data_IF_735024108362
#
_entry.id   IF_735024108362
#
_cell.length_a   1.000
_cell.length_b   1.000
_cell.length_c   1.000
_cell.angle_alpha   90.00
_cell.angle_beta   90.00
_cell.angle_gamma   90.00
#
_symmetry.space_group_name_H-M   'P 1'
#
loop_
_entity.id
_entity.type
_entity.pdbx_description
1 polymer ?
#
# COMPACT_ATOMS: atom_id res chain seq x y z
N UNK A 1 -30.83 -13.16 15.15
CA UNK A 1 -30.19 -11.97 14.41
C UNK A 1 -28.90 -11.10 15.49
N UNK A 2 -29.26 -11.73 16.69
CA UNK A 2 -28.90 -10.50 17.80
C UNK A 2 -27.72 -11.38 18.68
N UNK A 3 -27.20 -12.58 18.53
CA UNK A 3 -26.70 -13.44 19.49
C UNK A 3 -25.25 -13.49 18.64
N UNK A 4 -24.87 -13.49 17.27
CA UNK A 4 -23.50 -13.19 16.59
C UNK A 4 -22.18 -12.34 17.16
N UNK A 5 -22.77 -11.28 17.49
CA UNK A 5 -21.99 -9.64 18.07
C UNK A 5 -21.44 -9.94 19.20
N UNK A 6 -22.19 -11.25 19.72
CA UNK A 6 -21.47 -11.44 21.28
C UNK A 6 -20.21 -12.09 21.31
N UNK A 7 -20.03 -13.28 20.42
CA UNK A 7 -18.68 -13.64 20.30
C UNK A 7 -17.15 -12.95 19.95
N UNK A 8 -17.70 -12.15 18.54
CA UNK A 8 -16.74 -11.67 18.27
C UNK A 8 -15.79 -10.80 19.39
N UNK A 9 -16.82 -9.71 20.01
CA UNK A 9 -16.13 -9.49 21.18
C UNK A 9 -15.55 -9.52 21.92
N UNK A 10 -15.83 -11.01 22.14
CA UNK A 10 -15.12 -11.85 23.63
C UNK A 10 -13.86 -12.32 23.21
N UNK A 11 -13.55 -12.74 21.90
CA UNK A 11 -12.27 -13.29 21.12
C UNK A 11 -11.13 -11.75 21.29
N UNK A 12 -11.55 -10.89 20.82
CA UNK A 12 -10.76 -9.46 20.31
C UNK A 12 -10.49 -9.01 21.85
N UNK A 13 -11.36 -8.98 22.86
CA UNK A 13 -11.12 -8.71 24.51
C UNK A 13 -10.20 -9.86 24.71
N UNK A 14 -9.80 -10.75 24.75
CA UNK A 14 -8.94 -11.76 25.53
C UNK A 14 -7.30 -11.78 25.07
N UNK A 15 -7.42 -11.13 23.23
CA UNK A 15 -5.83 -11.04 23.12
C UNK A 15 -5.56 -9.49 23.24
N UNK A 16 -6.52 -8.51 23.58
CA UNK A 16 -6.64 -7.27 23.72
C UNK A 16 -6.28 -7.12 25.34
N UNK A 17 -6.73 -8.24 26.11
CA UNK A 17 -6.42 -8.21 27.58
C UNK A 17 -4.99 -9.26 27.94
N UNK A 18 -4.60 -9.80 26.34
CA UNK A 18 -3.45 -10.18 27.06
C UNK A 18 -2.16 -9.14 26.86
N UNK A 19 -2.84 -8.31 25.56
CA UNK A 19 -1.21 -7.57 25.15
C UNK A 19 -1.43 -6.52 26.34
N UNK A 20 -2.56 -6.04 27.04
CA UNK A 20 -2.81 -5.44 28.26
C UNK A 20 -2.36 -5.78 29.43
N UNK A 21 -1.66 -6.66 29.73
CA UNK A 21 -1.32 -7.72 30.71
C UNK A 21 0.37 -7.82 30.29
N UNK A 22 0.79 -7.36 29.33
CA UNK A 22 2.51 -7.36 29.39
C UNK A 22 2.63 -5.98 29.03
N UNK A 23 1.81 -5.26 28.92
CA UNK A 23 2.04 -3.56 29.45
C UNK A 23 3.09 -2.95 30.56
N UNK A 24 1.96 -3.93 31.72
CA UNK A 24 2.60 -3.25 33.25
C UNK A 24 3.67 -3.22 33.99
N UNK A 25 4.73 -3.89 33.26
CA UNK A 25 6.04 -4.14 33.91
C UNK A 25 7.51 -2.85 33.13
N UNK A 26 6.92 -2.18 32.09
CA UNK A 26 7.51 -0.87 31.76
C UNK A 26 7.44 -0.09 32.89
N UNK A 27 7.11 0.19 33.61
CA UNK A 27 7.14 1.73 34.32
C UNK A 27 7.99 2.17 34.25
N UNK A 28 8.58 2.53 32.82
CA UNK A 28 9.53 3.90 33.21
C UNK A 28 7.75 5.16 33.10
N UNK A 29 8.92 6.37 33.67
CA UNK A 29 7.68 7.55 33.65
C UNK A 29 7.38 8.28 32.21
N UNK A 30 6.99 7.37 31.61
CA UNK A 30 6.55 8.22 30.26
C UNK A 30 5.54 9.39 30.31
N UNK A 31 5.63 10.32 29.88
CA UNK A 31 4.39 11.51 29.50
C UNK A 31 4.25 11.26 28.21
N UNK A 32 2.69 10.55 28.32
CA UNK A 32 2.12 10.42 27.32
C UNK A 32 0.95 11.32 26.92
N UNK A 33 0.47 11.83 25.51
CA UNK A 33 1.56 11.58 24.38
C UNK A 33 2.60 11.90 24.27
N UNK A 34 3.93 11.41 23.95
CA UNK A 34 5.43 11.99 23.58
C UNK A 34 4.91 13.25 23.49
N UNK A 35 6.21 14.46 23.78
CA UNK A 35 6.29 15.66 23.20
C UNK A 35 7.13 15.41 21.60
N UNK A 36 5.84 16.09 20.92
CA UNK A 36 6.44 16.18 19.44
C UNK A 36 7.68 16.96 19.45
N UNK A 37 8.32 16.26 18.48
CA UNK A 37 9.82 16.98 17.96
C UNK A 37 9.61 17.75 16.91
N UNK A 38 9.42 18.56 16.78
CA UNK A 38 9.47 19.34 15.33
C UNK A 38 10.87 19.72 15.33
N UNK A 39 11.66 19.22 13.98
CA UNK A 39 12.78 19.42 13.75
C UNK A 39 12.83 20.66 12.67
N UNK A 40 14.03 21.72 13.17
CA UNK A 40 13.95 22.93 12.75
C UNK A 40 14.34 22.79 11.10
N UNK A 41 15.20 21.50 10.94
CA UNK A 41 15.32 21.31 9.55
C UNK A 41 14.61 20.58 8.35
N UNK A 42 12.78 20.84 8.82
CA UNK A 42 12.04 19.65 8.17
C UNK A 42 11.21 21.07 7.77
N UNK A 43 11.87 22.96 8.42
CA UNK A 43 11.29 23.43 7.03
C UNK A 43 12.58 24.64 6.31
N UNK A 44 13.68 23.85 5.81
CA UNK A 44 14.58 24.32 5.29
C UNK A 44 14.47 23.78 3.69
N UNK A 45 14.21 24.71 2.64
CA UNK A 45 14.59 24.05 1.42
C UNK A 45 14.97 23.58 1.11
N UNK A 46 15.06 22.28 0.40
CA UNK A 46 15.87 20.48 -0.14
C UNK A 46 15.73 20.29 -0.82
N UNK A 47 16.53 20.29 -1.45
CA UNK A 47 16.13 19.47 -2.75
C UNK A 47 16.88 18.33 -3.25
N UNK A 48 16.82 17.14 -4.02
CA UNK A 48 17.27 15.94 -4.83
C UNK A 48 17.12 15.54 -6.08
N UNK A 49 18.35 15.42 -6.81
CA UNK A 49 18.04 14.64 -8.55
C UNK A 49 18.91 13.71 -8.31
N UNK A 50 18.32 12.47 -8.57
CA UNK A 50 19.47 10.70 -8.61
C UNK A 50 18.10 10.07 -9.13
N UNK A 51 19.10 8.78 -9.79
CA UNK A 51 18.64 8.01 -10.26
C UNK A 51 18.25 7.13 -9.26
N UNK A 52 17.21 6.54 -8.48
CA UNK A 52 16.43 5.75 -8.10
C UNK A 52 16.27 4.30 -8.24
N UNK A 53 17.07 3.30 -8.79
CA UNK A 53 16.67 1.79 -9.13
C UNK A 53 15.53 1.34 -8.19
N UNK A 54 14.46 0.83 -8.74
CA UNK A 54 13.44 0.40 -8.08
C UNK A 54 13.26 -1.17 -9.04
N UNK A 55 13.09 -2.00 -7.69
CA UNK A 55 12.48 -3.40 -8.21
C UNK A 55 10.97 -4.00 -7.35
N UNK A 56 10.27 -4.19 -7.80
CA UNK A 56 8.63 -5.18 -7.08
C UNK A 56 8.22 -6.29 -7.86
N UNK A 57 8.68 -7.26 -6.58
CA UNK A 57 8.35 -8.49 -6.99
C UNK A 57 6.78 -8.66 -7.75
N UNK A 58 6.74 -9.35 -8.67
CA UNK A 58 5.78 -10.08 -9.48
C UNK A 58 5.25 -8.60 -10.53
N UNK A 59 5.95 -7.86 -10.15
CA UNK A 59 5.98 -6.35 -11.42
C UNK A 59 6.77 -6.13 -12.11
N UNK A 60 8.44 -5.93 -11.66
CA UNK A 60 9.31 -5.96 -12.37
C UNK A 60 10.07 -5.12 -11.76
N UNK A 61 11.49 -4.44 -12.72
CA UNK A 61 12.20 -3.21 -12.30
C UNK A 61 12.37 -2.60 -13.15
N UNK A 62 12.85 -0.99 -12.58
CA UNK A 62 12.97 0.36 -13.91
C UNK A 62 13.98 1.01 -13.29
N UNK A 63 14.32 1.80 -13.44
CA UNK A 63 15.77 2.89 -13.66
C UNK A 63 14.67 4.23 -13.47
N UNK A 64 14.11 4.42 -12.66
CA UNK A 64 13.66 6.11 -12.86
C UNK A 64 15.09 6.99 -12.76
N UNK A 65 14.56 8.47 -12.79
CA UNK A 65 15.10 9.41 -12.09
C UNK A 65 14.12 10.27 -11.22
N UNK A 66 14.63 10.14 -9.94
CA UNK A 66 13.74 10.71 -8.81
C UNK A 66 14.48 12.26 -8.29
N UNK A 67 13.21 13.43 -8.55
CA UNK A 67 13.79 14.60 -8.51
C UNK A 67 12.60 15.20 -7.45
N UNK A 68 13.03 15.84 -6.24
CA UNK A 68 12.52 16.07 -5.48
C UNK A 68 12.83 17.21 -4.99
N UNK A 69 11.47 18.45 -4.71
CA UNK A 69 12.00 19.73 -4.09
C UNK A 69 11.24 19.93 -2.53
N UNK A 70 11.60 20.16 -1.58
CA UNK A 70 10.88 20.28 0.06
C UNK A 70 10.99 21.57 0.29
N UNK A 71 10.29 21.43 0.79
CA UNK A 71 9.65 22.84 1.55
C UNK A 71 10.18 24.55 0.30
N UNK A 72 9.58 24.48 -1.04
CA UNK A 72 10.33 25.25 -1.42
C UNK A 72 8.44 26.37 -1.41
N UNK A 73 7.58 26.23 -0.61
CA UNK A 73 7.11 27.09 -0.35
C UNK A 73 5.90 26.70 0.61
N UNK A 74 6.65 27.08 2.18
CA UNK A 74 5.98 27.16 3.19
C UNK A 74 6.44 25.57 3.38
N UNK A 75 5.91 24.34 4.05
CA UNK A 75 5.93 23.25 3.82
C UNK A 75 5.44 22.58 2.71
N UNK A 76 5.27 23.18 1.71
CA UNK A 76 5.31 22.22 0.29
C UNK A 76 6.21 21.19 -0.25
N UNK A 77 6.22 20.22 -0.53
CA UNK A 77 7.07 19.10 -1.47
C UNK A 77 6.85 18.90 -2.73
N UNK A 78 7.68 18.96 -3.28
CA UNK A 78 6.89 18.48 -4.98
C UNK A 78 8.17 17.69 -5.19
N UNK A 79 7.50 16.06 -5.76
CA UNK A 79 8.19 15.12 -6.33
C UNK A 79 8.12 15.12 -7.61
N UNK A 80 8.82 14.48 -8.44
CA UNK A 80 8.91 14.24 -10.09
C UNK A 80 9.59 12.74 -10.18
N UNK A 81 8.96 11.70 -10.69
CA UNK A 81 9.39 10.32 -10.96
C UNK A 81 9.16 9.99 -12.53
N UNK A 82 10.12 9.59 -13.08
CA UNK A 82 10.27 9.17 -14.61
C UNK A 82 11.16 8.41 -14.88
N UNK A 83 10.56 7.30 -15.49
CA UNK A 83 11.69 6.19 -15.71
C UNK A 83 12.43 6.41 -16.96
N UNK A 84 13.67 6.57 -17.22
CA UNK A 84 14.81 6.47 -18.11
C UNK A 84 14.86 6.02 -19.33
N UNK A 85 14.50 4.43 -19.33
CA UNK A 85 14.89 3.63 -20.34
C UNK A 85 13.37 2.84 -20.24
N UNK A 86 13.16 2.38 -21.46
CA UNK A 86 12.14 1.07 -21.05
C UNK A 86 12.35 -0.13 -20.50
N UNK A 87 11.96 -0.48 -19.49
CA UNK A 87 11.96 -1.95 -18.71
C UNK A 87 10.37 -2.60 -18.43
N UNK A 88 10.82 -3.43 -17.65
CA UNK A 88 8.89 -3.94 -17.10
C UNK A 88 8.04 -2.68 -16.52
N UNK A 89 8.92 -1.73 -16.53
CA UNK A 89 8.42 -0.59 -15.74
C UNK A 89 8.24 0.73 -16.72
N UNK A 90 7.56 1.47 -17.15
CA UNK A 90 8.22 2.71 -17.17
C UNK A 90 6.49 3.72 -16.79
N UNK A 91 7.15 4.50 -15.90
CA UNK A 91 6.59 5.49 -15.09
C UNK A 91 6.72 7.00 -15.21
N UNK A 92 5.81 7.54 -15.18
CA UNK A 92 5.86 9.18 -14.54
C UNK A 92 5.12 9.46 -13.69
N UNK A 93 5.61 10.18 -13.04
CA UNK A 93 4.86 10.43 -11.25
C UNK A 93 4.72 11.95 -10.79
N UNK A 94 3.92 12.89 -10.36
CA UNK A 94 4.17 14.11 -10.41
C UNK A 94 3.44 14.22 -8.77
N UNK A 95 4.14 14.36 -7.94
CA UNK A 95 3.13 14.55 -6.70
C UNK A 95 3.87 15.68 -5.72
N UNK A 96 2.37 16.85 -5.66
CA UNK A 96 2.42 17.91 -4.74
C UNK A 96 1.88 17.42 -3.53
N UNK A 97 2.95 17.77 -2.64
CA UNK A 97 2.38 17.48 -1.26
C UNK A 97 2.74 18.96 0.07
N UNK A 98 1.38 19.07 0.59
CA UNK A 98 1.19 19.92 1.69
C UNK A 98 1.39 21.44 1.16
N UNK A 99 0.47 21.42 0.10
CA UNK A 99 0.04 23.36 0.01
C UNK A 99 -0.96 23.61 0.44
N UNK A 100 -0.25 24.61 1.03
CA UNK A 100 -1.15 25.52 2.40
C UNK A 100 -2.04 25.81 1.77
N UNK A 101 -3.66 26.06 2.31
CA UNK A 101 -4.80 26.35 1.73
C UNK A 101 -4.90 27.61 3.15
N UNK A 102 -5.09 27.29 3.93
CA UNK A 102 -5.11 27.66 5.57
C UNK A 102 -3.93 27.25 6.36
N UNK A 103 -2.83 28.35 6.48
CA UNK A 103 -2.03 28.12 7.37
C UNK A 103 -1.58 26.89 8.50
N UNK A 104 -0.98 26.25 8.21
CA UNK A 104 -0.54 24.98 9.62
C UNK A 104 -1.90 24.05 9.76
N UNK A 105 -2.92 24.25 8.96
CA UNK A 105 -4.05 24.04 9.21
C UNK A 105 -5.04 23.16 7.92
N UNK A 106 -5.27 23.48 6.92
CA UNK A 106 -5.47 22.93 5.69
C UNK A 106 -4.69 22.83 4.60
N UNK A 107 -4.78 21.46 4.46
CA UNK A 107 -3.30 21.52 3.12
C UNK A 107 -4.48 20.61 1.68
N UNK A 108 -3.79 21.29 0.72
CA UNK A 108 -3.76 20.14 -0.85
C UNK A 108 -2.83 19.30 -1.17
N UNK A 109 -3.23 18.29 -1.03
CA UNK A 109 -2.20 16.92 -2.52
C UNK A 109 -3.04 16.81 -3.69
N UNK A 110 -1.49 17.05 -4.49
CA UNK A 110 -2.44 16.28 -5.90
C UNK A 110 -0.79 15.18 -6.10
N UNK A 111 -1.45 13.94 -6.77
CA UNK A 111 -0.81 13.13 -7.32
C UNK A 111 -1.44 12.83 -8.55
N UNK A 112 -0.61 12.74 -9.76
CA UNK A 112 -0.68 12.23 -10.87
C UNK A 112 -0.07 11.33 -11.31
N UNK A 113 0.11 9.95 -12.06
CA UNK A 113 0.86 9.11 -12.34
C UNK A 113 -0.03 8.60 -13.60
N UNK A 114 1.49 8.33 -14.73
CA UNK A 114 0.99 7.63 -15.58
C UNK A 114 2.39 6.17 -15.98
N UNK A 115 1.48 4.99 -15.99
CA UNK A 115 2.43 3.85 -16.13
C UNK A 115 1.84 3.01 -16.81
N UNK A 116 3.32 2.12 -17.89
CA UNK A 116 2.98 1.06 -18.10
C UNK A 116 3.75 0.20 -17.05
N UNK A 117 2.66 -0.88 -16.63
CA UNK A 117 3.59 -2.30 -15.97
C UNK A 117 2.73 -3.35 -16.51
N UNK A 118 3.50 -4.64 -15.45
CA UNK A 118 2.72 -5.82 -16.03
C UNK A 118 2.53 -6.42 -14.26
N UNK A 119 1.43 -6.72 -14.01
CA UNK A 119 0.68 -6.92 -13.07
C UNK A 119 0.24 -8.85 -12.87
N UNK A 120 0.67 -9.48 -12.07
CA UNK A 120 0.15 -10.82 -11.95
C UNK A 120 -0.98 -10.70 -11.45
N UNK A 121 -2.57 -11.51 -12.07
CA UNK A 121 -3.52 -11.49 -11.51
C UNK A 121 -3.32 -13.04 -10.49
N UNK A 122 -3.48 -13.40 -8.98
CA UNK A 122 -3.33 -14.72 -8.80
C UNK A 122 -4.97 -15.20 -8.55
N UNK A 123 -4.85 -16.33 -8.50
CA UNK A 123 -6.18 -16.96 -8.05
C UNK A 123 -6.76 -16.14 -6.59
N UNK A 124 -7.64 -16.26 -6.11
CA UNK A 124 -8.98 -15.41 -5.18
C UNK A 124 -8.35 -16.59 -3.60
N UNK A 125 -7.92 -15.70 -2.59
CA UNK A 125 -8.24 -16.74 -1.35
C UNK A 125 -6.48 -16.72 -0.85
N UNK A 126 -6.39 -17.11 0.50
CA UNK A 126 -4.91 -17.37 0.73
C UNK A 126 -4.06 -18.73 0.49
N UNK A 127 -5.04 -20.07 0.08
CA UNK A 127 -4.60 -21.49 -0.59
C UNK A 127 -4.21 -21.08 -1.94
N UNK A 128 -4.43 -19.73 -2.54
CA UNK A 128 -4.06 -19.84 -4.02
C UNK A 128 -2.60 -20.04 -3.90
N UNK A 129 -2.58 -21.34 -5.21
CA UNK A 129 -1.02 -21.51 -5.45
C UNK A 129 -0.01 -20.34 -6.26
N UNK A 130 1.50 -20.41 -5.58
CA UNK A 130 2.49 -19.32 -6.54
C UNK A 130 1.76 -18.94 -8.00
N UNK A 131 2.02 -20.48 -8.62
CA UNK A 131 1.47 -20.41 -10.42
C UNK A 131 0.48 -19.85 -10.61
N UNK A 132 -0.81 -19.96 -9.67
CA UNK A 132 -2.35 -19.97 -9.96
C UNK A 132 -2.73 -18.38 -10.71
N UNK A 133 -1.98 -17.87 -11.42
CA UNK A 133 -2.21 -16.12 -11.83
C UNK A 133 -2.33 -15.88 -13.49
N UNK A 134 -2.65 -15.37 -13.54
CA UNK A 134 -2.28 -14.70 -15.29
C UNK A 134 -1.70 -13.27 -14.88
N UNK A 135 -1.01 -12.76 -15.90
CA UNK A 135 -0.35 -11.24 -16.14
C UNK A 135 -1.21 -10.37 -17.20
N UNK A 136 -1.12 -9.60 -16.75
CA UNK A 136 -2.10 -8.34 -17.40
C UNK A 136 -0.67 -7.39 -17.88
N UNK A 137 -0.60 -6.40 -19.12
CA UNK A 137 0.59 -5.71 -19.40
C UNK A 137 -1.09 -4.55 -19.39
N UNK A 138 -0.55 -3.80 -18.50
CA UNK A 138 -1.82 -2.47 -18.98
C UNK A 138 -1.01 -0.82 -18.84
N UNK A 139 -1.67 -0.22 -19.76
CA UNK A 139 -1.56 1.12 -18.97
C UNK A 139 -2.56 2.09 -18.13
N UNK A 140 -1.82 2.20 -16.77
CA UNK A 140 -3.01 2.95 -16.08
C UNK A 140 -2.21 4.55 -16.02
N UNK A 141 -3.26 5.30 -16.25
CA UNK A 141 -3.63 6.94 -15.90
C UNK A 141 -4.11 6.87 -14.24
N UNK A 142 -3.66 7.95 -14.00
CA UNK A 142 -4.74 8.47 -12.10
C UNK A 142 -4.30 9.55 -11.89
N UNK A 143 -5.58 10.48 -11.35
CA UNK A 143 -5.12 11.75 -11.21
C UNK A 143 -6.19 12.25 -9.65
N UNK A 144 -5.36 12.19 -8.50
CA UNK A 144 -5.94 12.24 -7.05
C UNK A 144 -5.63 13.49 -6.39
N UNK A 145 -6.74 14.21 -6.28
CA UNK A 145 -6.70 15.51 -4.95
C UNK A 145 -7.35 14.83 -3.95
N UNK A 146 -6.47 15.48 -2.87
CA UNK A 146 -7.01 15.23 -1.71
C UNK A 146 -6.82 16.87 -0.74
N UNK A 147 -7.99 16.75 0.10
CA UNK A 147 -7.81 18.09 1.04
C UNK A 147 -7.51 17.06 2.43
N UNK A 148 -6.62 17.86 3.38
CA UNK A 148 -6.14 17.38 4.42
C UNK A 148 -6.58 18.43 5.33
N UNK A 149 -6.90 18.17 6.29
CA UNK A 149 -6.93 19.11 7.46
C UNK A 149 -5.96 18.41 8.78
N UNK A 150 -5.38 19.21 9.76
CA UNK A 150 -4.81 18.85 10.97
C UNK A 150 -5.19 19.74 12.13
N UNK A 151 -5.53 19.09 12.78
CA UNK A 151 -5.55 19.36 14.64
C UNK A 151 -4.78 19.17 15.51
N UNK A 152 -4.93 19.71 16.60
CA UNK A 152 -4.23 19.79 17.88
C UNK A 152 -2.60 19.27 17.29
N UNK A 153 -1.68 20.12 17.02
CA UNK A 153 -0.50 19.74 16.32
C UNK A 153 -0.11 18.76 15.58
N UNK A 154 -1.13 18.72 14.35
CA UNK A 154 -1.43 17.59 14.03
C UNK A 154 -1.46 15.89 14.78
N UNK A 155 -2.25 16.21 15.91
CA UNK A 155 -2.48 15.05 16.91
C UNK A 155 -3.94 14.14 15.83
N UNK A 156 -4.61 15.06 14.96
CA UNK A 156 -5.60 14.43 14.62
C UNK A 156 -5.71 15.31 13.35
N UNK A 157 -5.70 14.29 12.38
CA UNK A 157 -5.72 14.43 11.07
C UNK A 157 -6.97 14.14 10.39
N UNK A 158 -7.66 14.71 9.43
CA UNK A 158 -8.69 14.37 8.34
C UNK A 158 -8.45 14.49 7.47
N UNK A 159 -8.71 13.75 6.34
CA UNK A 159 -8.72 13.59 4.71
C UNK A 159 -9.69 13.24 3.94
N UNK A 160 -10.31 14.41 2.91
CA UNK A 160 -11.22 13.92 1.93
C UNK A 160 -10.27 13.63 0.43
N UNK A 161 -10.53 12.87 -0.71
CA UNK A 161 -10.12 12.18 -0.86
C UNK A 161 -10.89 12.19 -2.71
N UNK A 162 -10.27 12.20 -3.38
CA UNK A 162 -11.09 12.06 -5.04
C UNK A 162 -10.26 11.65 -6.15
N UNK A 163 -10.20 10.19 -6.41
CA UNK A 163 -9.48 10.08 -7.61
C UNK A 163 -9.89 9.32 -8.84
N UNK A 164 -9.34 9.89 -10.01
CA UNK A 164 -10.45 9.44 -11.31
C UNK A 164 -9.41 8.86 -12.13
N UNK A 165 -9.23 7.10 -12.40
CA UNK A 165 -8.80 6.43 -13.04
C UNK A 165 -8.96 5.69 -14.24
N UNK A 166 -7.59 5.17 -14.97
CA UNK A 166 -8.10 4.67 -16.11
C UNK A 166 -7.29 3.63 -16.26
N UNK A 167 -7.25 2.32 -16.77
CA UNK A 167 -6.79 1.63 -17.24
C UNK A 167 -6.81 0.79 -18.33
N UNK A 168 -5.81 0.16 -19.48
CA UNK A 168 -6.42 -0.42 -20.40
C UNK A 168 -4.98 -1.21 -20.74
N UNK A 169 -5.52 -2.69 -20.82
CA UNK A 169 -4.85 -4.12 -20.87
C UNK A 169 -4.61 -3.87 -22.30
N UNK A 170 -3.11 -4.30 -22.53
CA UNK A 170 -2.61 -4.39 -24.00
C UNK A 170 -2.43 -5.67 -23.88
N UNK A 171 -2.33 -7.03 -23.27
CA UNK A 171 -1.93 -8.05 -23.61
C UNK A 171 -2.26 -8.90 -22.05
N UNK A 172 -2.51 -10.05 -21.97
CA UNK A 172 -2.40 -11.40 -21.55
C UNK A 172 -1.38 -12.06 -21.38
N UNK A 173 -0.99 -12.74 -20.59
CA UNK A 173 0.00 -14.10 -20.79
C UNK A 173 -0.15 -14.78 -19.26
N UNK A 174 0.02 -16.05 -19.68
CA UNK A 174 -0.53 -17.22 -18.78
C UNK A 174 1.07 -17.60 -18.57
N UNK A 175 0.99 -18.63 -17.77
CA UNK A 175 2.06 -19.03 -16.81
C UNK A 175 3.53 -19.93 -17.52
N UNK A 176 3.03 -20.02 -18.61
CA UNK A 176 3.91 -21.13 -20.09
C UNK A 176 4.35 -19.69 -21.21
N UNK A 177 3.96 -18.47 -20.60
CA UNK A 177 4.39 -17.65 -21.33
C UNK A 177 3.70 -17.40 -23.16
N UNK A 178 2.22 -18.25 -22.69
CA UNK A 178 1.51 -17.91 -23.89
C UNK A 178 1.24 -16.66 -24.39
N UNK A 179 0.95 -15.58 -25.56
CA UNK A 179 0.37 -14.29 -25.33
C UNK A 179 -0.96 -14.06 -25.87
N UNK A 180 -1.60 -13.72 -25.38
CA UNK A 180 -2.78 -13.46 -25.88
C UNK A 180 -3.01 -11.39 -25.69
N UNK A 181 -3.30 -11.11 -27.23
CA UNK A 181 -3.86 -9.79 -27.43
C UNK A 181 -5.13 -9.35 -28.16
N UNK A 182 -5.92 -10.30 -28.75
CA UNK A 182 -7.47 -10.06 -28.82
C UNK A 182 -7.94 -9.82 -27.61
N UNK A 183 -8.33 -9.17 -26.65
CA UNK A 183 -8.50 -8.86 -25.48
C UNK A 183 -9.98 -7.63 -25.59
N UNK A 184 -11.35 -8.77 -25.42
CA UNK A 184 -12.51 -7.82 -25.42
C UNK A 184 -12.35 -7.17 -24.20
N UNK A 185 -12.96 -6.20 -24.22
CA UNK A 185 -13.08 -5.05 -22.98
C UNK A 185 -11.89 -4.43 -22.34
N UNK A 186 -10.84 -3.85 -23.13
CA UNK A 186 -9.58 -3.73 -22.61
C UNK A 186 -9.66 -2.54 -21.81
N UNK A 187 -10.37 -1.62 -21.66
CA UNK A 187 -10.00 -0.48 -20.89
C UNK A 187 -11.18 -0.63 -19.39
N UNK A 188 -10.71 -0.22 -18.42
CA UNK A 188 -11.60 0.07 -17.38
C UNK A 188 -11.58 1.75 -17.13
N UNK A 189 -12.57 2.28 -16.22
CA UNK A 189 -12.18 3.60 -15.57
C UNK A 189 -12.74 3.80 -14.44
N UNK A 190 -12.73 4.28 -13.78
CA UNK A 190 -13.03 4.06 -11.80
C UNK A 190 -12.93 5.58 -10.97
N UNK A 191 -13.85 5.96 -9.97
CA UNK A 191 -13.42 6.64 -9.45
C UNK A 191 -13.71 6.76 -8.10
N UNK A 192 -12.34 7.07 -7.10
CA UNK A 192 -12.15 7.05 -5.88
C UNK A 192 -13.06 7.94 -5.15
N UNK A 193 -13.81 7.62 -3.86
CA UNK A 193 -13.92 8.91 -2.86
C UNK A 193 -13.55 8.19 -1.85
N UNK A 194 -11.82 9.11 -0.87
CA UNK A 194 -11.61 8.68 -0.28
C UNK A 194 -12.09 9.78 1.57
N UNK A 195 -12.07 8.77 2.46
CA UNK A 195 -12.47 9.81 3.86
C UNK A 195 -11.52 8.67 4.75
N UNK A 196 -10.43 9.54 5.21
CA UNK A 196 -9.56 8.82 6.41
C UNK A 196 -9.36 10.16 7.59
N UNK A 197 -9.14 9.08 8.27
CA UNK A 197 -8.94 9.80 10.00
C UNK A 197 -7.61 9.41 10.21
N UNK A 198 -6.28 9.94 10.71
CA UNK A 198 -5.18 9.50 11.97
C UNK A 198 -5.46 10.30 13.04
N UNK A 199 -5.24 9.56 14.26
CA UNK A 199 -4.94 9.32 15.30
C UNK A 199 -3.40 9.34 15.46
N UNK A 200 -2.28 10.50 15.52
CA UNK A 200 -1.29 10.38 15.96
C UNK A 200 -0.64 10.91 16.70
N UNK A 201 -0.17 10.02 18.55
CA UNK A 201 0.00 10.26 19.51
C UNK A 201 1.59 9.87 19.25
N UNK A 202 2.29 10.07 18.21
CA UNK A 202 3.55 9.84 18.41
C UNK A 202 5.02 10.78 18.52
N UNK A 203 5.64 10.76 19.03
CA UNK A 203 7.14 11.94 18.93
C UNK A 203 7.15 12.44 17.83
N UNK A 204 7.21 11.89 16.99
CA UNK A 204 7.30 12.26 15.22
C UNK A 204 6.44 11.94 14.12
N UNK A 205 5.88 12.61 13.06
CA UNK A 205 5.28 12.26 12.04
C UNK A 205 6.07 11.69 11.15
N UNK A 206 6.66 11.91 10.56
CA UNK A 206 7.35 11.75 9.82
C UNK A 206 7.83 10.13 9.96
N UNK A 207 8.66 10.57 10.77
CA UNK A 207 10.12 9.01 11.71
C UNK A 207 9.67 8.60 13.40
N UNK A 208 8.23 8.39 13.70
CA UNK A 208 8.17 8.27 14.67
C UNK A 208 8.67 6.81 15.57
N UNK A 209 9.40 6.98 16.76
CA UNK A 209 10.14 6.43 17.47
C UNK A 209 9.64 5.95 18.28
N UNK A 210 8.47 6.65 19.21
CA UNK A 210 7.66 6.52 20.54
C UNK A 210 6.02 6.77 19.93
N UNK A 211 5.08 6.05 20.96
CA UNK A 211 3.84 6.16 20.67
C UNK A 211 2.89 5.44 19.97
N UNK A 212 1.85 6.12 19.78
CA UNK A 212 0.76 4.94 18.97
C UNK A 212 0.26 6.06 17.57
N UNK A 213 0.05 5.78 16.59
CA UNK A 213 -0.99 5.92 14.99
C UNK A 213 -1.70 5.27 15.25
N UNK A 214 -3.70 5.42 14.87
CA UNK A 214 -4.13 4.81 14.55
C UNK A 214 -4.52 5.24 13.28
N UNK A 215 -4.79 4.74 11.87
CA UNK A 215 -5.45 5.60 10.79
C UNK A 215 -6.98 4.35 10.13
N UNK A 216 -7.64 5.19 10.48
CA UNK A 216 -8.70 4.70 9.57
C UNK A 216 -9.15 5.30 8.23
N UNK A 217 -9.38 4.39 7.02
CA UNK A 217 -10.22 4.98 5.88
C UNK A 217 -10.62 4.30 5.25
N UNK A 218 -11.90 5.16 4.59
CA UNK A 218 -12.74 4.41 3.60
C UNK A 218 -12.89 4.99 2.28
N UNK A 219 -12.85 4.20 1.68
CA UNK A 219 -12.67 4.12 0.22
C UNK A 219 -14.19 3.78 -0.48
N UNK A 220 -14.44 4.43 -1.57
CA UNK A 220 -15.66 4.02 -2.39
C UNK A 220 -15.38 4.07 -3.92
N UNK A 221 -15.23 3.00 -4.16
CA UNK A 221 -14.39 2.83 -5.67
C UNK A 221 -15.81 2.67 -6.34
N UNK A 222 -16.57 3.75 -7.74
CA UNK A 222 -17.25 3.68 -8.66
C UNK A 222 -16.69 3.38 -9.84
N UNK A 223 -17.46 2.22 -10.76
CA UNK A 223 -16.76 1.97 -11.85
C UNK A 223 -17.71 2.82 -13.47
N UNK A 224 -18.70 3.10 -13.05
CA UNK A 224 -19.42 3.81 -14.26
C UNK A 224 -19.67 2.78 -15.10
N UNK A 225 -19.87 1.24 -15.03
CA UNK A 225 -19.73 0.09 -16.05
C UNK A 225 -20.74 -1.02 -15.31
N UNK A 226 -21.64 -0.74 -15.66
CA UNK A 226 -22.97 -1.96 -15.33
C UNK A 226 -22.64 -3.31 -15.17
N UNK A 227 -21.33 -3.51 -15.35
CA UNK A 227 -20.45 -4.92 -15.57
C UNK A 227 -19.48 -5.47 -14.26
N UNK A 228 -19.37 -4.10 -13.67
CA UNK A 228 -18.71 -4.12 -12.68
C UNK A 228 -18.99 -3.64 -11.55
N UNK A 229 -18.90 -4.55 -10.16
CA UNK A 229 -19.65 -3.98 -9.01
C UNK A 229 -18.79 -2.76 -8.15
N UNK A 230 -19.43 -2.12 -7.82
CA UNK A 230 -19.01 -0.89 -7.37
C UNK A 230 -19.02 -1.28 -5.65
N UNK A 231 -17.80 -0.80 -4.76
CA UNK A 231 -17.68 -1.55 -3.84
C UNK A 231 -17.23 -0.49 -2.73
N UNK A 232 -17.35 -0.20 -1.48
CA UNK A 232 -16.40 0.60 -0.28
C UNK A 232 -15.29 -0.91 0.43
N UNK A 233 -14.21 -0.32 0.69
CA UNK A 233 -13.45 -0.68 1.72
C UNK A 233 -12.71 0.11 2.89
N UNK A 234 -13.37 -0.50 3.82
CA UNK A 234 -13.00 -0.08 5.35
C UNK A 234 -11.89 -0.60 5.91
N UNK A 235 -10.48 0.22 6.04
CA UNK A 235 -9.54 -0.32 6.20
C UNK A 235 -9.29 0.36 7.99
N UNK A 236 -8.68 -0.42 8.47
CA UNK A 236 -8.08 0.04 10.26
C UNK A 236 -6.77 -0.29 10.21
N UNK A 237 -5.83 1.01 10.75
CA UNK A 237 -4.59 -0.05 10.57
C UNK A 237 -3.43 0.94 12.06
N UNK A 238 -3.20 0.17 13.12
CA UNK A 238 -2.91 0.50 14.30
C UNK A 238 -1.22 0.15 14.45
N UNK A 239 -0.68 1.23 14.65
CA UNK A 239 1.04 1.54 14.85
C UNK A 239 1.26 2.07 16.11
N UNK A 240 1.90 0.72 17.05
CA UNK A 240 2.47 1.44 18.67
C UNK A 240 4.61 0.90 18.12
N UNK A 241 4.60 2.58 18.34
CA UNK A 241 6.42 2.70 18.01
C UNK A 241 6.82 2.60 20.10
N UNK A 242 7.64 2.12 20.29
CA UNK A 242 8.32 1.55 21.76
C UNK A 242 9.76 2.15 21.12
N UNK A 243 10.31 2.48 21.91
CA UNK A 243 11.80 3.09 22.51
C UNK A 243 12.61 1.70 22.67
N UNK A 244 13.64 1.52 22.00
CA UNK A 244 14.31 0.24 22.45
C UNK A 244 15.49 0.41 22.32
N UNK A 245 17.00 0.52 23.18
CA UNK A 245 18.07 0.56 23.16
C UNK A 245 18.90 1.99 22.51
N UNK A 246 18.35 2.90 23.34
CA UNK A 246 19.04 4.18 22.73
C UNK A 246 17.93 4.80 22.05
N UNK A 247 18.67 4.93 20.36
CA UNK A 247 17.88 5.31 19.42
C UNK A 247 16.67 4.09 18.37
N UNK A 248 17.08 3.07 18.99
CA UNK A 248 16.26 2.74 18.06
C UNK A 248 14.95 2.30 18.27
N UNK A 249 14.16 1.60 17.94
CA UNK A 249 12.56 1.13 18.05
C UNK A 249 11.89 0.22 17.65
N UNK A 250 11.53 -0.87 18.56
CA UNK A 250 10.02 -1.95 18.32
C UNK A 250 9.10 -1.47 17.68
N UNK A 251 8.35 -2.04 16.43
CA UNK A 251 7.03 -1.35 15.68
C UNK A 251 6.56 -3.01 15.96
N UNK A 252 5.06 -2.15 16.78
CA UNK A 252 4.14 -3.76 16.38
C UNK A 252 2.72 -2.73 15.66
N UNK A 253 2.43 -3.39 14.83
CA UNK A 253 1.57 -2.84 13.64
C UNK A 253 0.62 -4.37 13.50
N UNK A 254 -0.87 -3.42 13.35
CA UNK A 254 -2.40 -4.70 13.09
C UNK A 254 -2.76 -3.92 12.54
N UNK A 255 -3.45 -4.10 10.54
CA UNK A 255 -3.89 -3.78 9.71
C UNK A 255 -5.52 -4.89 9.83
N UNK A 256 -6.36 -4.20 9.51
CA UNK A 256 -7.56 -5.45 9.06
C UNK A 256 -8.04 -4.17 8.10
N UNK A 257 -8.22 -4.97 6.93
CA UNK A 257 -9.61 -4.49 5.59
C UNK A 257 -10.51 -5.24 5.39
N UNK A 258 -11.61 -4.36 5.13
CA UNK A 258 -12.72 -5.44 4.82
C UNK A 258 -14.03 -4.18 3.22
N UNK A 259 -13.95 -5.62 2.38
CA UNK A 259 -14.98 -4.37 1.39
C UNK A 259 -16.26 -4.93 1.84
N UNK A 260 -17.09 -3.91 0.74
CA UNK A 260 -18.80 -4.47 1.00
C UNK A 260 -18.96 -3.75 -0.40
N UNK A 261 -19.95 -4.46 -1.20
CA UNK A 261 -20.82 -4.14 -2.47
C UNK A 261 -21.78 -3.27 -2.25
N UNK A 262 -21.70 -1.89 -2.65
CA UNK A 262 -22.50 -0.77 -2.57
C UNK A 262 -23.78 -0.71 -3.69
N UNK A 263 -22.76 -1.53 -5.29
CA UNK A 263 -23.72 -1.68 -6.00
C UNK A 263 -23.51 -2.75 -6.54
N UNK A 264 -24.36 -3.53 -7.16
CA UNK A 264 -23.72 -5.45 -7.68
C UNK A 264 -23.99 -4.72 -9.46
N UNK A 265 -22.64 -5.16 -9.82
CA UNK A 265 -22.64 -5.88 -11.18
C UNK A 265 -22.88 -6.82 -11.70
N UNK A 266 -22.33 -7.88 -12.86
CA UNK A 266 -22.76 -9.03 -13.18
C UNK A 266 -22.24 -10.20 -12.44
N UNK A 267 -23.22 -10.99 -12.34
CA UNK A 267 -23.42 -11.85 -11.25
C UNK A 267 -23.19 -13.12 -12.18
N UNK A 268 -23.44 -13.32 -13.33
CA UNK A 268 -23.44 -14.42 -14.14
C UNK A 268 -22.71 -14.45 -15.44
N UNK A 269 -22.17 -15.91 -15.14
CA UNK A 269 -20.74 -16.36 -15.53
C UNK A 269 -20.74 -16.38 -17.23
N UNK A 270 -21.96 -16.77 -17.91
CA UNK A 270 -21.84 -16.64 -19.08
C UNK A 270 -21.89 -15.32 -19.60
N UNK A 271 -22.48 -14.43 -19.16
CA UNK A 271 -22.36 -12.93 -19.45
C UNK A 271 -21.39 -12.15 -19.75
N UNK A 272 -20.57 -13.01 -18.15
CA UNK A 272 -19.11 -12.32 -17.95
C UNK A 272 -18.12 -12.31 -18.90
N UNK A 273 -18.24 -14.11 -19.00
CA UNK A 273 -17.19 -14.70 -20.11
C UNK A 273 -16.99 -13.81 -21.31
N UNK A 274 -18.53 -13.83 -22.29
CA UNK A 274 -18.38 -13.31 -23.05
C UNK A 274 -18.03 -11.90 -23.07
N UNK A 275 -18.14 -11.15 -22.17
CA UNK A 275 -17.29 -9.51 -21.50
C UNK A 275 -16.16 -9.92 -21.79
N UNK A 276 -15.31 -11.30 -21.11
CA UNK A 276 -14.07 -10.62 -20.75
C UNK A 276 -13.61 -11.69 -21.93
N UNK A 277 -13.70 -12.10 -22.99
CA UNK A 277 -13.35 -12.99 -23.96
C UNK A 277 -12.04 -12.78 -24.59
N UNK A 278 -11.06 -13.54 -24.84
CA UNK A 278 -9.98 -13.49 -25.39
C UNK A 278 -9.48 -13.50 -26.91
N UNK A 279 -11.27 -14.31 -27.33
CA UNK A 279 -11.23 -14.76 -29.02
C UNK A 279 -10.17 -16.17 -28.99
N UNK A 280 -10.01 -16.88 -27.80
CA UNK A 280 -9.76 -17.77 -28.24
C UNK A 280 -9.31 -18.90 -29.41
N UNK A 281 -10.83 -18.96 -30.33
CA UNK A 281 -10.93 -19.84 -31.21
C UNK A 281 -10.01 -19.22 -32.26
N UNK A 282 -8.92 -18.19 -32.37
CA UNK A 282 -8.14 -17.87 -33.32
C UNK A 282 -7.03 -17.79 -32.92
N UNK A 283 -6.48 -18.35 -31.76
CA UNK A 283 -5.32 -18.01 -31.28
C UNK A 283 -4.80 -19.54 -31.48
N UNK A 284 -3.11 -19.78 -31.05
CA UNK A 284 -2.72 -21.38 -31.66
C UNK A 284 -2.86 -21.74 -30.44
N UNK A 285 -2.58 -21.45 -29.43
CA UNK A 285 -2.70 -22.10 -27.78
C UNK A 285 -3.91 -21.98 -27.45
N UNK A 286 -5.25 -22.31 -28.06
CA UNK A 286 -6.83 -22.34 -27.69
C UNK A 286 -6.84 -22.38 -26.31
N UNK A 287 -6.55 -23.67 -25.81
CA UNK A 287 -6.35 -24.62 -24.55
C UNK A 287 -5.90 -23.76 -23.21
N UNK A 288 -5.01 -23.33 -23.86
CA UNK A 288 -3.82 -22.23 -22.60
C UNK A 288 -4.71 -20.61 -22.77
N UNK A 289 -5.29 -20.32 -23.39
CA UNK A 289 -5.97 -18.98 -23.96
C UNK A 289 -7.40 -19.19 -22.83
N UNK A 290 -8.11 -20.21 -23.38
CA UNK A 290 -9.61 -20.56 -22.40
C UNK A 290 -9.09 -20.76 -20.99
N UNK A 291 -7.99 -21.30 -20.49
CA UNK A 291 -7.92 -21.13 -19.14
C UNK A 291 -7.70 -19.81 -18.75
N UNK A 292 -7.07 -19.03 -19.13
CA UNK A 292 -6.82 -17.37 -18.58
C UNK A 292 -8.18 -16.91 -19.05
N UNK A 293 -8.77 -17.29 -20.24
CA UNK A 293 -10.11 -16.36 -20.45
C UNK A 293 -11.22 -17.17 -18.73
N UNK A 294 -10.92 -18.27 -18.33
CA UNK A 294 -11.76 -19.06 -17.09
C UNK A 294 -11.08 -17.71 -16.20
N UNK A 295 -9.88 -17.70 -15.87
CA UNK A 295 -9.68 -17.27 -14.55
C UNK A 295 -9.70 -15.53 -14.62
N UNK A 296 -9.48 -14.93 -15.68
CA UNK A 296 -10.42 -13.33 -15.63
C UNK A 296 -11.69 -13.33 -15.73
N UNK A 297 -12.08 -14.18 -15.94
CA UNK A 297 -13.69 -14.60 -15.41
C UNK A 297 -14.07 -14.54 -14.33
N UNK A 298 -13.42 -16.16 -13.61
CA UNK A 298 -13.46 -15.89 -12.41
C UNK A 298 -12.83 -15.21 -11.13
N UNK A 299 -11.88 -13.91 -11.82
CA UNK A 299 -11.75 -13.01 -10.90
C UNK A 299 -12.90 -12.38 -10.33
N UNK A 300 -13.16 -11.67 -11.61
CA UNK A 300 -14.45 -10.74 -11.58
C UNK A 300 -15.69 -11.08 -11.23
N UNK A 301 -15.92 -12.17 -11.91
CA UNK A 301 -17.44 -13.34 -10.80
C UNK A 301 -17.24 -13.10 -9.49
N UNK A 302 -15.62 -13.11 -8.63
CA UNK A 302 -15.67 -12.88 -7.42
C UNK A 302 -15.62 -11.84 -6.77
N UNK A 303 -15.36 -11.10 -7.62
CA UNK A 303 -15.12 -9.45 -7.51
C UNK A 303 -16.67 -8.61 -7.24
N UNK A 304 -17.21 -9.01 -8.20
CA UNK A 304 -18.53 -9.03 -8.34
C UNK A 304 -19.65 -9.20 -7.07
N UNK A 305 -19.55 -9.99 -6.46
CA UNK A 305 -20.27 -10.30 -5.50
C UNK A 305 -19.37 -10.42 -4.04
N UNK A 306 -18.09 -10.46 -4.23
CA UNK A 306 -17.66 -10.37 -2.87
C UNK A 306 -16.62 -9.11 -2.71
N UNK A 307 -16.60 -8.22 -3.73
CA UNK A 307 -15.52 -7.20 -3.11
C UNK A 307 -14.29 -7.49 -3.06
N UNK A 308 -13.09 -6.41 -3.06
CA UNK A 308 -11.60 -6.83 -3.26
C UNK A 308 -11.74 -6.13 -1.49
N UNK A 309 -10.64 -6.32 -0.42
CA UNK A 309 -10.58 -5.61 0.39
C UNK A 309 -8.96 -5.35 0.03
N UNK A 310 -8.20 -5.01 0.86
CA UNK A 310 -6.87 -4.26 0.72
C UNK A 310 -5.81 -5.68 0.02
N UNK A 311 -5.20 -5.78 -0.70
CA UNK A 311 -4.42 -6.97 -0.97
C UNK A 311 -3.62 -7.15 -0.08
N UNK A 312 -2.96 -8.23 0.01
CA UNK A 312 -1.61 -8.72 1.03
C UNK A 312 -0.33 -9.37 -0.08
N UNK A 313 0.63 -9.03 -0.18
CA UNK A 313 1.97 -9.36 -0.95
C UNK A 313 2.22 -7.89 -1.38
N UNK A 314 4.14 -7.58 -1.46
CA UNK A 314 4.75 -6.32 -2.50
C UNK A 314 5.00 -5.10 -1.19
N UNK A 315 4.78 -4.24 -1.71
CA UNK A 315 5.84 -3.06 -1.15
C UNK A 315 5.34 -2.55 0.58
N UNK A 316 3.88 -2.81 0.76
CA UNK A 316 3.24 -2.32 1.89
C UNK A 316 3.18 -3.72 2.86
N UNK A 317 2.90 -4.61 2.78
CA UNK A 317 2.58 -5.74 3.71
C UNK A 317 2.86 -7.07 2.75
N UNK A 318 3.28 -8.10 4.03
CA UNK A 318 3.57 -9.40 3.19
C UNK A 318 4.87 -9.76 2.38
N UNK A 319 5.93 -8.90 2.72
CA UNK A 319 7.00 -8.33 1.68
C UNK A 319 7.57 -9.69 1.24
N UNK A 320 7.53 -10.53 1.37
CA UNK A 320 7.87 -11.42 0.94
C UNK A 320 6.99 -12.36 -0.52
N UNK A 321 6.24 -11.57 -0.66
CA UNK A 321 5.42 -12.11 -1.35
C UNK A 321 5.11 -10.71 -2.55
N UNK A 322 4.69 -11.85 -4.04
CA UNK A 322 4.75 -10.61 -5.06
C UNK A 322 3.41 -9.31 -4.72
N UNK A 323 3.16 -8.84 -5.76
CA UNK A 323 2.62 -7.42 -5.25
C UNK A 323 1.00 -8.04 -5.43
N UNK A 324 0.20 -7.26 -4.64
CA UNK A 324 -1.57 -7.99 -4.86
C UNK A 324 -1.96 -9.75 -4.21
N UNK A 325 -0.36 -10.79 -4.12
CA UNK A 325 -0.48 -11.98 -3.88
C UNK A 325 -1.39 -12.93 -3.26
N UNK A 326 -1.81 -12.25 -2.48
CA UNK A 326 -3.20 -12.78 -1.67
C UNK A 326 -4.55 -11.94 -1.66
N UNK A 327 -5.84 -11.73 -2.15
CA UNK A 327 -6.83 -10.87 -1.89
C UNK A 327 -7.68 -11.76 -1.90
N UNK A 328 -8.86 -11.11 -0.79
CA UNK A 328 -10.46 -11.85 -0.66
C UNK A 328 -11.42 -10.51 -0.43
N UNK A 329 -12.55 -10.86 0.30
CA UNK A 329 -13.61 -9.74 0.49
C UNK A 329 -12.55 -8.81 2.31
N UNK A 330 -12.13 -9.87 2.64
CA UNK A 330 -11.08 -9.55 4.08
C UNK A 330 -10.08 -9.61 4.06
N UNK A 331 -9.25 -8.92 4.74
CA UNK A 331 -7.69 -9.08 4.65
C UNK A 331 -7.37 -8.54 6.40
N UNK A 332 -6.19 -9.15 6.73
CA UNK A 332 -5.45 -8.81 8.08
C UNK A 332 -3.89 -8.87 8.17
N UNK A 333 -3.20 -8.16 8.30
CA UNK A 333 -2.06 -8.11 8.72
C UNK A 333 -1.39 -7.89 10.04
N UNK A 334 -0.14 -8.41 10.50
CA UNK A 334 0.36 -8.58 11.95
C UNK A 334 1.85 -8.17 11.77
N UNK A 335 2.48 -7.13 12.15
CA UNK A 335 3.62 -6.87 12.19
C UNK A 335 4.42 -6.78 13.26
N UNK A 336 5.66 -7.45 13.46
CA UNK A 336 6.71 -7.30 14.74
C UNK A 336 7.78 -6.56 13.84
N UNK A 337 8.59 -5.15 14.27
CA UNK A 337 9.59 -4.99 13.14
C UNK A 337 10.59 -4.37 14.20
N UNK A 338 11.83 -4.38 14.31
CA UNK A 338 13.06 -3.87 14.97
C UNK A 338 13.73 -2.75 14.35
N UNK A 339 13.92 -1.61 14.48
CA UNK A 339 14.78 -1.16 13.77
C UNK A 339 15.58 -0.10 14.66
N UNK A 340 16.96 -0.53 13.84
CA UNK A 340 18.53 0.34 13.64
C UNK A 340 18.74 1.59 13.49
N UNK A 341 18.60 2.86 14.33
CA UNK A 341 19.46 3.92 13.79
C UNK A 341 20.66 4.18 13.76
N UNK A 342 21.88 3.96 12.21
CA UNK A 342 23.07 3.47 12.14
C UNK A 342 23.65 5.23 12.36
N UNK A 343 22.87 6.26 11.52
CA UNK A 343 23.07 7.33 11.72
C UNK A 343 21.86 8.20 11.83
N UNK A 344 22.32 9.62 12.42
CA UNK A 344 20.76 10.12 12.71
C UNK A 344 22.06 11.91 12.09
N UNK A 345 22.05 12.18 10.86
CA UNK A 345 22.90 13.63 10.75
C UNK A 345 21.78 15.18 10.89
N UNK A 346 21.96 15.96 11.95
CA UNK A 346 20.59 16.46 12.36
C UNK A 346 21.07 17.84 11.19
N UNK A 347 22.89 17.71 10.63
CA UNK A 347 22.78 18.78 9.63
C UNK A 347 22.61 18.25 8.05
N UNK A 348 21.64 19.10 7.34
CA UNK A 348 21.75 18.85 6.55
C UNK A 348 23.20 18.47 5.26
N UNK A 349 22.35 17.61 4.39
CA UNK A 349 23.61 17.32 3.31
C UNK A 349 23.73 18.29 2.53
N UNK A 350 24.69 18.48 1.55
CA UNK A 350 24.89 18.96 0.36
C UNK A 350 26.00 18.47 -0.31
N UNK A 351 25.38 18.07 -1.87
CA UNK A 351 26.50 17.19 -2.46
C UNK A 351 25.86 17.97 -3.92
N UNK A 352 26.78 17.14 -4.74
CA UNK A 352 25.94 17.05 -6.25
C UNK A 352 24.92 17.20 -7.07
N UNK A 353 24.31 16.13 -6.34
CA UNK A 353 22.97 15.55 -6.45
C UNK A 353 21.45 16.25 -5.60
N UNK A 354 22.19 17.11 -4.51
CA UNK A 354 21.52 16.94 -3.39
C UNK A 354 21.94 18.07 -2.52
N UNK A 355 20.60 18.77 -2.21
CA UNK A 355 21.13 19.86 -1.23
C UNK A 355 20.05 20.15 -0.43
N UNK A 356 20.52 20.71 1.12
CA UNK A 356 19.53 21.42 2.12
C UNK A 356 18.87 19.92 2.54
N UNK A 357 19.16 18.40 2.15
CA UNK A 357 18.28 17.25 2.67
C UNK A 357 19.03 16.92 4.20
N UNK A 358 18.01 16.24 4.84
CA UNK A 358 18.65 15.38 5.72
C UNK A 358 18.63 14.28 5.22
N UNK A 359 18.79 13.16 6.30
CA UNK A 359 19.78 11.61 6.08
C UNK A 359 19.06 10.73 7.14
N UNK A 360 18.58 10.05 7.22
CA UNK A 360 18.66 8.91 8.40
C UNK A 360 18.85 7.78 7.38
N UNK A 361 19.84 6.95 8.21
CA UNK A 361 20.23 5.27 7.59
C UNK A 361 19.59 4.31 8.52
N UNK A 362 19.08 3.11 8.00
CA UNK A 362 18.64 2.64 9.32
C UNK A 362 18.30 1.36 8.62
N UNK A 363 18.64 -0.11 9.55
CA UNK A 363 18.28 -1.27 9.30
C UNK A 363 16.63 -1.44 10.18
N UNK A 364 16.29 -2.67 9.50
CA UNK A 364 14.89 -3.32 10.09
C UNK A 364 15.18 -4.63 10.00
N UNK A 365 14.88 -5.36 10.89
CA UNK A 365 14.32 -6.74 11.23
C UNK A 365 12.58 -6.80 11.14
N UNK A 366 12.38 -7.53 10.33
CA UNK A 366 10.69 -7.78 10.79
C UNK A 366 10.16 -9.30 10.21
N UNK A 367 9.08 -9.61 11.10
CA UNK A 367 8.22 -10.69 11.08
C UNK A 367 7.00 -10.22 10.73
N UNK A 368 5.79 -10.73 9.81
CA UNK A 368 4.76 -10.25 9.43
C UNK A 368 3.84 -11.46 9.56
N UNK A 369 2.59 -11.60 9.65
CA UNK A 369 1.80 -12.85 9.87
C UNK A 369 0.49 -12.06 8.92
N UNK A 370 0.14 -12.83 7.93
CA UNK A 370 -1.38 -12.15 7.23
C UNK A 370 -2.11 -13.37 6.30
N UNK A 371 -3.24 -13.21 6.67
CA UNK A 371 -4.49 -13.39 6.19
C UNK A 371 -5.27 -12.75 5.35
N UNK A 372 -5.99 -13.70 3.92
CA UNK A 372 -7.27 -13.16 3.50
C UNK A 372 -8.67 -14.27 3.93
N UNK A 373 -9.89 -13.80 3.60
CA UNK A 373 -11.10 -14.76 3.67
C UNK A 373 -12.24 -13.91 2.81
N UNK A 374 -13.27 -14.30 2.48
CA UNK A 374 -14.01 -14.00 2.13
C UNK A 374 -15.33 -14.19 3.31
N UNK A 375 -14.61 -15.12 4.11
CA UNK A 375 -15.53 -15.23 5.53
C UNK A 375 -15.20 -14.39 6.76
N UNK A 376 -15.68 -13.74 6.88
CA UNK A 376 -14.62 -12.93 8.30
C UNK A 376 -14.59 -13.95 9.90
N UNK A 377 -15.09 -14.90 9.92
CA UNK A 377 -15.13 -16.35 10.81
C UNK A 377 -13.86 -16.92 10.53
N UNK A 378 -13.20 -16.76 9.02
CA UNK A 378 -12.39 -17.89 9.07
C UNK A 378 -10.71 -16.69 8.62
N UNK A 379 -10.69 -15.57 8.85
CA UNK A 379 -9.85 -14.53 8.39
C UNK A 379 -8.43 -14.89 9.10
N UNK A 380 -8.89 -15.72 10.35
CA UNK A 380 -7.53 -15.52 10.96
C UNK A 380 -7.14 -17.24 11.50
N UNK A 381 -7.37 -18.37 10.59
CA UNK A 381 -7.65 -19.91 10.84
C UNK A 381 -6.37 -20.06 9.91
N UNK A 382 -6.42 -19.34 8.94
CA UNK A 382 -5.07 -19.91 7.77
C UNK A 382 -4.59 -18.24 7.84
N UNK A 383 -2.63 -18.79 8.70
CA UNK A 383 -1.89 -17.17 8.02
C UNK A 383 -0.37 -18.19 7.06
N UNK A 384 -0.70 -16.64 6.62
CA UNK A 384 0.93 -17.03 6.11
C UNK A 384 2.17 -15.89 6.22
N UNK A 385 3.29 -16.33 6.82
CA UNK A 385 4.27 -15.50 7.02
C UNK A 385 5.64 -14.82 6.03
N UNK A 386 5.68 -14.08 6.84
CA UNK A 386 6.89 -13.30 6.17
C UNK A 386 7.91 -12.68 6.71
N UNK A 387 9.23 -12.83 6.43
CA UNK A 387 10.52 -12.24 7.40
C UNK A 387 11.65 -11.78 6.90
N UNK A 388 11.89 -10.64 7.47
CA UNK A 388 13.22 -10.29 6.25
C UNK A 388 14.17 -9.06 6.88
N UNK A 389 14.33 -9.01 6.40
CA UNK A 389 15.58 -7.73 6.91
C UNK A 389 15.29 -6.62 5.75
N UNK A 390 15.77 -5.27 6.30
CA UNK A 390 15.78 -3.89 5.62
C UNK A 390 16.26 -2.99 5.80
N UNK A 391 16.66 -1.96 4.64
CA UNK A 391 17.56 -1.32 4.33
C UNK A 391 17.03 0.13 4.41
N UNK A 392 17.24 1.34 4.79
CA UNK A 392 16.43 2.37 4.53
C UNK A 392 17.22 3.73 4.45
N UNK A 393 17.27 4.83 3.59
CA UNK A 393 17.28 5.55 3.50
C UNK A 393 16.41 6.78 3.68
N UNK A 394 16.50 7.70 4.57
CA UNK A 394 15.08 8.24 4.52
C UNK A 394 15.92 9.68 4.48
N UNK A 395 15.31 10.67 3.69
CA UNK A 395 15.61 11.85 2.86
C UNK A 395 14.70 12.96 2.93
N UNK A 396 14.78 13.50 3.60
CA UNK A 396 13.74 14.47 3.78
C UNK A 396 12.61 14.43 3.68
N UNK A 397 12.21 13.14 4.29
CA UNK A 397 10.56 12.27 3.64
C UNK A 397 10.54 11.37 3.20
N UNK A 398 11.70 11.62 1.79
CA UNK A 398 11.44 10.77 1.11
C UNK A 398 12.13 9.82 1.39
N UNK A 399 11.22 8.57 1.44
CA UNK A 399 11.81 6.74 2.05
C UNK A 399 12.40 6.13 1.00
N UNK A 400 13.76 5.68 0.86
CA UNK A 400 14.36 4.81 -0.20
C UNK A 400 14.69 3.49 0.22
N UNK A 401 14.32 1.96 0.31
CA UNK A 401 14.44 1.22 0.92
C UNK A 401 14.98 0.30 0.31
N UNK A 402 15.45 -0.78 0.66
CA UNK A 402 15.83 -2.23 0.21
C UNK A 402 15.77 -3.29 1.20
N UNK A 403 14.29 -3.92 1.15
CA UNK A 403 13.78 -5.43 1.79
C UNK A 403 14.58 -6.59 1.11
N UNK A 404 14.96 -7.68 1.76
CA UNK A 404 14.65 -9.00 1.53
C UNK A 404 13.79 -9.73 2.20
N UNK A 405 13.12 -10.09 1.94
CA UNK A 405 11.86 -11.24 2.50
C UNK A 405 11.88 -12.51 2.02
N UNK A 406 12.03 -12.97 3.17
CA UNK A 406 11.53 -14.63 2.75
C UNK A 406 10.20 -15.02 3.21
N UNK A 407 8.82 -16.00 1.92
CA UNK A 407 7.65 -16.29 2.94
C UNK A 407 8.38 -18.07 1.90
N UNK A 408 6.62 -18.61 1.69
CA UNK A 408 6.17 -20.07 1.50
C UNK A 408 6.51 -19.45 0.14
N UNK A 409 6.64 -19.02 -0.99
CA UNK A 409 6.69 -18.35 -2.28
C UNK A 409 7.99 -18.57 -2.46
N UNK A 410 9.05 -18.18 -1.89
CA UNK A 410 10.81 -18.35 -1.70
C UNK A 410 11.14 -16.94 -0.73
N UNK A 411 12.22 -16.25 -1.85
CA UNK A 411 12.65 -14.91 -1.02
C UNK A 411 12.32 -13.78 -2.45
N UNK A 412 11.98 -12.38 -1.69
CA UNK A 412 11.49 -11.60 -2.47
C UNK A 412 12.40 -10.03 -2.15
N UNK A 413 13.17 -9.78 -2.97
CA UNK A 413 14.06 -8.25 -2.72
C UNK A 413 13.27 -7.53 -3.08
N UNK A 414 13.02 -6.33 -2.45
CA UNK A 414 12.55 -5.27 -2.84
C UNK A 414 13.18 -3.93 -2.64
N UNK A 415 12.86 -3.14 -4.30
CA UNK A 415 13.82 -1.95 -3.91
C UNK A 415 12.59 -0.82 -4.24
N UNK A 416 12.39 0.11 -3.46
CA UNK A 416 11.22 1.31 -3.82
C UNK A 416 11.43 2.45 -2.95
N UNK A 417 10.27 3.45 -3.22
CA UNK A 417 10.39 4.56 -2.52
C UNK A 417 8.96 4.10 -1.78
N UNK A 418 8.65 4.10 -0.62
CA UNK A 418 7.56 4.56 0.20
C UNK A 418 7.82 4.33 1.85
N UNK A 419 6.61 4.50 2.53
CA UNK A 419 6.84 4.37 4.32
C UNK A 419 5.93 2.81 3.76
N UNK A 420 6.39 1.92 4.41
CA UNK A 420 5.86 0.19 4.81
C UNK A 420 5.13 0.71 5.63
N UNK A 421 3.83 0.00 5.78
CA UNK A 421 2.56 -0.40 6.87
C UNK A 421 2.24 0.78 6.67
N UNK A 422 1.83 2.05 6.11
CA UNK A 422 0.97 3.44 6.11
C UNK A 422 -0.27 2.63 5.20
N UNK A 423 -1.53 3.38 5.44
CA UNK A 423 -2.17 3.17 4.37
C UNK A 423 -2.23 4.11 3.32
N UNK A 424 -1.19 4.80 3.10
CA UNK A 424 -0.80 5.30 1.87
C UNK A 424 -1.49 6.90 1.44
N UNK A 425 -2.41 7.21 1.83
CA UNK A 425 -2.67 8.10 1.25
C UNK A 425 -2.70 9.28 2.82
N UNK A 426 -3.17 8.57 4.18
CA UNK A 426 -2.44 9.67 4.78
C UNK A 426 -1.06 8.91 5.84
N UNK A 427 -0.43 10.15 5.94
CA UNK A 427 0.87 10.65 6.42
C UNK A 427 2.16 10.61 5.54
N UNK A 428 1.81 10.34 4.07
CA UNK A 428 2.74 10.65 3.07
C UNK A 428 2.85 12.18 2.68
#
# INVERSE_FOLDING_TARGET
MLVEGRYLFFRMSKFLFLLCLFLPSIAFSYEFPPERTIRDADKELGWMFAPLPGCVEGVGCALPIAGLISNFYESTDLVLIKTLAKGDIEATVVQLQKFPIIDERVFFKVLYYDWDISLLNYDRGIHSGKNHYYQTFENTNNSTINLQSQFYNQHLEIQIGYSNGEAIISKIIDNDENQFSNIQSPSRTWIDHTIGTQIDLTDNHLEPREGIRLELLHNATNYGLSELSDYDVNSLNLTTYIPFLGSDTLLINAFQSRSYISEHGLTDENTLSKKFDLGCDLEIHADACRDAEKRRTNYWLKRNRLGKASALGGINRMRAYSQGRFYAGNSSNYVLEYRHNFSEKQTPINWIIMGGVRTVLQASFFYELGSVSDDISELHKNMRTSFGVGFRAIISGLIYRFDIAKGDDGIAPTLFINYPLSLGTLGS
#
